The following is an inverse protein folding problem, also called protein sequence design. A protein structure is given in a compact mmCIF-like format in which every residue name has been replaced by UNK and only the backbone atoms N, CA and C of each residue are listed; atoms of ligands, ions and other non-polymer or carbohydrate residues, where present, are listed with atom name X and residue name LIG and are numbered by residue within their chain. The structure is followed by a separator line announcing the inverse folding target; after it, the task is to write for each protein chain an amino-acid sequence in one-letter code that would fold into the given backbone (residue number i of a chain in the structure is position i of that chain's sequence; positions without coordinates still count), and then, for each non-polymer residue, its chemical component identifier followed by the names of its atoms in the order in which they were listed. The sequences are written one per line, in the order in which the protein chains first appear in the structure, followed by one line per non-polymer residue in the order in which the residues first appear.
data_IF_192943214285
#
_entry.id   IF_192943214285
#
_cell.length_a   1.000
_cell.length_b   1.000
_cell.length_c   1.000
_cell.angle_alpha   90.00
_cell.angle_beta   90.00
_cell.angle_gamma   90.00
#
_symmetry.space_group_name_H-M   'P 1'
#
loop_
_entity.id
_entity.type
_entity.pdbx_description
1 polymer ?
#
# COMPACT_ATOMS: atom_id res chain seq x y z
N UNK A 1 -10.42 30.62 -6.27
CA UNK A 1 -10.39 29.81 -7.73
C UNK A 1 -10.02 28.28 -6.91
N UNK A 2 -10.57 27.23 -7.80
CA UNK A 2 -10.38 26.12 -6.86
C UNK A 2 -8.84 25.23 -7.32
N UNK A 3 -8.29 24.84 -6.73
CA UNK A 3 -6.89 24.34 -7.55
C UNK A 3 -7.27 22.85 -7.54
N UNK A 4 -6.68 22.48 -8.59
CA UNK A 4 -6.18 21.10 -8.85
C UNK A 4 -6.36 19.94 -7.53
N UNK A 5 -5.61 20.65 -6.44
CA UNK A 5 -5.83 19.13 -5.68
C UNK A 5 -6.84 19.66 -4.59
N UNK A 6 -7.60 20.67 -4.46
CA UNK A 6 -9.15 20.72 -3.92
C UNK A 6 -10.21 19.51 -4.78
N UNK A 7 -9.95 19.98 -5.91
CA UNK A 7 -10.93 19.75 -7.11
C UNK A 7 -10.82 17.75 -6.99
N UNK A 8 -8.93 17.32 -6.50
CA UNK A 8 -8.80 15.99 -6.35
C UNK A 8 -9.47 15.38 -5.30
N UNK A 9 -9.34 16.10 -4.23
CA UNK A 9 -9.99 15.71 -2.73
C UNK A 9 -11.31 15.62 -2.82
N UNK A 10 -12.29 16.52 -3.59
CA UNK A 10 -13.83 16.74 -3.49
C UNK A 10 -13.99 15.32 -4.32
N UNK A 11 -13.34 15.03 -5.24
CA UNK A 11 -13.65 13.66 -6.15
C UNK A 11 -13.43 12.44 -5.69
N UNK A 12 -12.44 12.57 -4.39
CA UNK A 12 -12.06 11.38 -4.13
C UNK A 12 -12.70 10.86 -2.76
N UNK A 13 -13.89 12.03 -2.32
CA UNK A 13 -14.54 11.59 -1.24
C UNK A 13 -15.77 11.21 -1.73
N UNK A 14 -16.23 11.64 -3.13
CA UNK A 14 -17.45 10.46 -3.99
C UNK A 14 -17.16 9.47 -3.96
N UNK A 15 -18.38 8.52 -3.51
CA UNK A 15 -18.68 7.38 -3.82
C UNK A 15 -18.41 6.97 -5.56
N UNK A 16 -17.26 5.85 -5.32
CA UNK A 16 -17.28 5.14 -6.85
C UNK A 16 -16.52 6.13 -8.16
N UNK A 17 -16.49 7.64 -7.58
CA UNK A 17 -15.78 8.90 -8.66
C UNK A 17 -14.37 8.33 -8.55
N UNK A 18 -13.24 7.60 -8.21
CA UNK A 18 -12.44 6.97 -8.16
C UNK A 18 -11.89 5.51 -9.14
N UNK A 19 -13.12 5.06 -9.00
CA UNK A 19 -13.39 3.47 -9.54
C UNK A 19 -13.51 3.85 -11.19
N UNK A 20 -14.48 5.02 -11.11
CA UNK A 20 -15.32 5.39 -12.33
C UNK A 20 -13.97 5.88 -13.04
N UNK A 21 -13.19 7.02 -12.82
CA UNK A 21 -12.56 7.43 -13.43
C UNK A 21 -11.37 6.51 -13.44
N UNK A 22 -11.27 5.78 -12.70
CA UNK A 22 -10.07 4.06 -13.09
C UNK A 22 -10.29 3.47 -13.99
N UNK A 23 -11.52 2.76 -14.42
CA UNK A 23 -12.11 1.90 -15.30
C UNK A 23 -12.27 2.63 -16.49
N UNK A 24 -12.53 3.81 -16.67
CA UNK A 24 -12.83 4.38 -18.10
C UNK A 24 -11.43 5.39 -18.78
N UNK A 25 -10.79 5.75 -17.88
CA UNK A 25 -9.28 6.35 -18.58
C UNK A 25 -7.76 5.82 -17.45
N UNK A 26 -7.60 5.71 -16.80
CA UNK A 26 -6.64 5.53 -15.97
C UNK A 26 -5.73 4.06 -15.97
N UNK A 27 -7.30 2.99 -15.86
CA UNK A 27 -6.37 1.89 -15.82
C UNK A 27 -5.33 1.38 -16.63
N UNK A 28 -5.68 1.85 -17.94
CA UNK A 28 -4.47 1.62 -19.27
C UNK A 28 -3.07 2.03 -19.46
N UNK A 29 -3.78 3.42 -18.49
CA UNK A 29 -2.64 5.28 -18.64
C UNK A 29 -1.78 4.51 -17.96
N UNK A 30 -0.16 4.75 -18.40
CA UNK A 30 1.32 4.97 -17.98
C UNK A 30 0.78 5.95 -16.65
N UNK A 31 1.07 5.83 -15.47
CA UNK A 31 1.12 6.92 -14.39
C UNK A 31 2.71 7.93 -14.90
N UNK A 32 2.34 9.26 -14.39
CA UNK A 32 3.21 9.98 -14.42
C UNK A 32 4.04 9.91 -12.94
N UNK A 33 3.61 9.01 -11.87
CA UNK A 33 3.94 9.06 -10.65
C UNK A 33 4.97 8.25 -10.20
N UNK A 34 5.80 8.18 -9.49
CA UNK A 34 6.83 6.99 -8.66
C UNK A 34 5.87 5.99 -8.54
N UNK A 35 4.40 5.68 -8.55
CA UNK A 35 3.57 4.68 -7.88
C UNK A 35 3.42 3.51 -9.12
N UNK A 36 4.27 2.74 -8.96
CA UNK A 36 4.50 2.02 -10.19
C UNK A 36 4.50 0.32 -9.84
N UNK A 37 3.78 -0.46 -10.24
CA UNK A 37 3.07 -1.82 -10.08
C UNK A 37 3.38 -3.02 -11.58
N UNK A 38 3.11 -2.03 -12.52
CA UNK A 38 3.22 -2.60 -13.84
C UNK A 38 4.24 -3.83 -14.18
N UNK A 39 5.41 -3.88 -13.16
CA UNK A 39 6.06 -5.03 -13.54
C UNK A 39 5.49 -6.23 -12.71
N UNK A 40 5.16 -5.86 -11.39
CA UNK A 40 4.53 -7.30 -10.76
C UNK A 40 3.20 -7.56 -11.56
N UNK A 41 2.35 -6.63 -11.78
CA UNK A 41 1.46 -7.08 -12.83
C UNK A 41 1.36 -7.74 -14.00
N UNK A 42 2.58 -8.00 -14.48
CA UNK A 42 2.86 -8.93 -15.61
C UNK A 42 3.48 -9.69 -15.35
N UNK A 43 4.34 -10.10 -14.09
CA UNK A 43 5.57 -11.06 -13.83
C UNK A 43 4.92 -12.13 -12.75
N UNK A 44 3.81 -11.47 -11.73
CA UNK A 44 3.24 -12.20 -10.60
C UNK A 44 2.29 -13.39 -10.76
N UNK A 45 1.43 -13.24 -12.68
CA UNK A 45 0.83 -14.44 -12.63
C UNK A 45 1.75 -15.63 -13.13
N UNK A 46 3.12 -15.95 -13.67
CA UNK A 46 3.87 -16.41 -13.69
C UNK A 46 4.56 -17.35 -12.11
N UNK A 47 4.52 -16.10 -11.54
CA UNK A 47 5.04 -16.64 -10.43
C UNK A 47 4.27 -17.29 -9.62
N UNK A 48 2.58 -17.44 -9.70
CA UNK A 48 1.41 -18.41 -8.81
C UNK A 48 1.33 -19.08 -10.04
N UNK A 49 1.63 -19.44 -11.47
CA UNK A 49 1.67 -20.79 -11.88
C UNK A 49 2.71 -21.80 -11.26
N UNK A 50 4.12 -20.99 -10.72
CA UNK A 50 5.21 -22.09 -10.30
C UNK A 50 4.52 -22.45 -9.02
N UNK A 51 3.81 -21.37 -8.30
CA UNK A 51 3.66 -22.00 -7.04
C UNK A 51 2.94 -22.92 -6.85
N UNK A 52 1.83 -23.02 -7.60
CA UNK A 52 0.72 -24.10 -7.42
C UNK A 52 0.76 -25.06 -7.39
N UNK A 53 1.80 -25.60 -7.22
CA UNK A 53 1.55 -27.29 -7.19
C UNK A 53 2.16 -27.33 -5.72
N UNK A 54 2.96 -26.43 -5.19
CA UNK A 54 3.48 -26.49 -3.55
C UNK A 54 2.28 -26.11 -2.70
N UNK A 55 1.25 -25.22 -3.16
CA UNK A 55 0.15 -24.37 -2.83
C UNK A 55 -0.66 -26.02 -2.32
N UNK A 56 -1.22 -26.45 -3.20
CA UNK A 56 -1.81 -27.55 -3.69
C UNK A 56 -1.78 -28.56 -2.91
N UNK A 57 -0.46 -29.14 -2.44
CA UNK A 57 0.47 -30.34 -1.23
C UNK A 57 0.86 -30.10 -0.44
N UNK A 58 0.58 -28.75 -0.09
CA UNK A 58 0.87 -28.44 1.61
C UNK A 58 -0.02 -28.42 2.35
N UNK A 59 0.78 -28.50 3.53
CA UNK A 59 0.40 -28.78 4.75
C UNK A 59 -0.44 -27.51 5.38
N UNK A 60 -1.85 -27.36 5.92
CA UNK A 60 -2.00 -26.52 7.14
C UNK A 60 -1.13 -25.44 7.34
N UNK A 61 -0.58 -24.30 7.16
CA UNK A 61 0.14 -23.52 8.33
C UNK A 61 -0.49 -22.86 9.03
N UNK A 62 0.77 -21.81 9.79
CA UNK A 62 -0.30 -20.65 10.46
C UNK A 62 -0.76 -19.45 9.77
N UNK A 63 -1.73 -18.41 10.40
CA UNK A 63 -1.94 -17.76 9.84
C UNK A 63 -1.45 -16.43 9.83
N UNK A 64 -0.80 -15.70 8.90
CA UNK A 64 0.25 -14.81 8.84
C UNK A 64 -0.37 -13.27 7.81
N UNK A 65 -0.11 -12.29 8.62
CA UNK A 65 -0.21 -11.09 8.55
C UNK A 65 1.02 -10.56 7.82
N UNK A 66 1.11 -9.92 6.65
CA UNK A 66 1.89 -9.33 6.14
C UNK A 66 1.87 -7.84 5.22
N UNK A 67 2.78 -7.09 6.15
CA UNK A 67 2.33 -5.46 5.91
C UNK A 67 3.42 -4.85 4.83
N UNK A 68 2.80 -3.77 3.80
CA UNK A 68 3.89 -3.28 2.94
C UNK A 68 3.36 -1.61 2.70
N UNK A 69 3.90 -0.93 2.46
CA UNK A 69 3.52 0.53 3.55
C UNK A 69 4.09 1.28 1.71
N UNK A 70 4.61 0.74 0.83
CA UNK A 70 5.18 1.53 -0.34
C UNK A 70 5.48 0.69 -1.34
N UNK A 71 5.20 1.03 -2.91
CA UNK A 71 5.19 0.25 -3.97
C UNK A 71 6.22 -0.76 -4.14
N UNK A 72 7.81 -0.49 -4.15
CA UNK A 72 8.68 -1.74 -4.21
C UNK A 72 8.59 -2.46 -2.80
N UNK A 73 8.04 -2.49 -1.62
CA UNK A 73 7.62 -3.20 -0.67
C UNK A 73 6.70 -4.09 -1.22
N UNK A 74 5.61 -3.25 -1.89
CA UNK A 74 4.54 -4.10 -2.01
C UNK A 74 4.65 -5.23 -3.31
N UNK A 75 5.72 -5.05 -4.13
CA UNK A 75 6.55 -5.96 -5.21
C UNK A 75 7.15 -7.11 -4.40
N UNK A 76 7.80 -6.90 -3.53
CA UNK A 76 8.54 -7.72 -2.31
C UNK A 76 7.65 -8.86 -1.69
N UNK A 77 6.58 -8.28 -1.30
CA UNK A 77 5.48 -8.58 -0.29
C UNK A 77 4.78 -9.47 -0.67
N UNK A 78 4.43 -9.13 -1.97
CA UNK A 78 3.46 -10.07 -3.38
C UNK A 78 4.64 -11.65 -3.33
N UNK A 79 5.74 -11.53 -3.54
CA UNK A 79 6.02 -12.70 -3.52
C UNK A 79 6.33 -13.67 -2.61
N UNK A 80 6.95 -12.82 -1.39
CA UNK A 80 6.96 -13.25 -0.08
C UNK A 80 5.51 -13.94 0.68
N UNK A 81 4.77 -13.59 0.49
CA UNK A 81 3.35 -14.40 0.78
C UNK A 81 3.18 -14.68 -0.41
N UNK A 82 2.81 -15.30 -1.76
CA UNK A 82 2.84 -16.53 -2.41
C UNK A 82 4.07 -17.52 -2.18
N UNK A 83 5.27 -17.69 -1.49
CA UNK A 83 6.18 -18.15 -1.57
C UNK A 83 5.82 -19.07 0.33
N UNK A 84 4.56 -18.27 1.09
CA UNK A 84 4.05 -18.64 2.31
C UNK A 84 3.06 -19.43 2.34
N UNK A 85 2.13 -19.16 1.42
CA UNK A 85 0.73 -19.98 0.59
C UNK A 85 1.63 -20.57 0.08
N UNK A 86 2.77 -20.98 -0.68
CA UNK A 86 3.43 -22.22 -1.01
C UNK A 86 3.69 -23.08 -0.04
N UNK A 87 3.68 -22.69 1.07
CA UNK A 87 4.54 -23.26 2.22
C UNK A 87 3.21 -24.11 3.40
N UNK A 88 1.89 -23.40 2.34
CA UNK A 88 0.28 -23.93 3.48
C UNK A 88 -0.10 -22.90 4.75
N UNK A 89 0.96 -21.29 4.45
CA UNK A 89 0.09 -20.71 5.22
C UNK A 89 -0.86 -19.82 4.54
N UNK A 90 -1.79 -19.64 5.72
CA UNK A 90 -3.09 -18.67 5.48
C UNK A 90 -1.74 -17.40 5.71
N UNK A 91 -1.94 -16.68 4.34
CA UNK A 91 -1.42 -15.32 4.17
C UNK A 91 -2.70 -14.03 3.76
N UNK A 92 -2.38 -13.04 4.79
CA UNK A 92 -3.01 -11.81 4.56
C UNK A 92 -2.12 -10.46 4.08
N UNK A 93 -2.29 -10.37 3.21
CA UNK A 93 -1.09 -9.53 2.55
C UNK A 93 -1.72 -7.95 2.30
N UNK A 94 -1.62 -6.96 3.96
CA UNK A 94 -2.56 -5.73 3.86
C UNK A 94 -1.23 -4.55 3.24
N UNK A 95 -1.75 -3.99 2.24
CA UNK A 95 -1.02 -2.73 1.62
C UNK A 95 -1.59 -1.37 1.49
N UNK A 96 -0.62 -0.47 1.80
CA UNK A 96 -1.00 1.23 1.75
C UNK A 96 -0.10 1.55 1.07
N UNK A 97 -0.72 1.96 -0.03
CA UNK A 97 -0.47 1.89 -1.40
C UNK A 97 0.47 3.71 -1.82
N UNK A 98 1.35 4.02 -1.02
CA UNK A 98 1.66 5.17 -1.15
C UNK A 98 3.29 4.88 -2.26
N UNK A 99 3.75 6.03 -2.68
CA UNK A 99 4.53 6.18 -3.72
C UNK A 99 5.80 6.44 -2.84
N UNK A 100 5.45 7.22 -1.60
CA UNK A 100 6.76 8.16 -0.66
C UNK A 100 6.02 8.22 0.47
N UNK A 101 6.54 8.45 1.12
CA UNK A 101 6.58 8.14 2.95
C UNK A 101 5.63 9.65 3.15
N UNK A 102 6.66 10.44 2.93
CA UNK A 102 6.73 11.93 3.13
C UNK A 102 6.02 12.74 2.10
N UNK A 103 5.28 12.16 1.56
CA UNK A 103 4.05 13.06 0.04
C UNK A 103 2.73 12.77 0.46
N UNK A 104 2.54 13.71 1.05
CA UNK A 104 1.06 14.07 0.84
C UNK A 104 0.28 13.53 -0.45
N UNK A 105 -0.87 12.62 -0.85
CA UNK A 105 -1.56 12.50 -2.37
C UNK A 105 -2.86 12.85 -1.97
N UNK A 106 -3.62 13.96 -2.91
CA UNK A 106 -4.60 13.75 -3.06
C UNK A 106 -5.63 12.37 -2.88
N UNK A 107 -6.93 12.92 -2.01
CA UNK A 107 -7.51 11.44 -1.96
C UNK A 107 -7.77 10.50 -2.97
N UNK A 108 -8.38 11.47 -4.62
CA UNK A 108 -8.69 10.95 -5.83
C UNK A 108 -7.48 9.84 -6.32
N UNK A 109 -6.25 10.26 -6.69
CA UNK A 109 -4.64 9.47 -6.66
C UNK A 109 -4.71 8.44 -5.83
N UNK A 110 -4.56 8.74 -4.07
CA UNK A 110 -4.68 7.90 -3.46
C UNK A 110 -5.49 6.40 -3.52
N UNK A 111 -6.50 6.73 -3.55
CA UNK A 111 -7.64 5.75 -4.22
C UNK A 111 -7.35 4.96 -5.58
N UNK A 112 -7.21 5.81 -6.42
CA UNK A 112 -6.95 5.21 -7.84
C UNK A 112 -5.46 4.18 -7.64
N UNK A 113 -4.28 4.88 -7.11
CA UNK A 113 -3.48 3.79 -6.47
C UNK A 113 -3.82 2.19 -5.53
N UNK A 114 -4.80 2.66 -4.67
CA UNK A 114 -5.67 1.44 -3.95
C UNK A 114 -5.85 0.37 -4.97
N UNK A 115 -6.59 1.15 -6.19
CA UNK A 115 -7.26 0.21 -7.63
C UNK A 115 -6.15 -0.40 -8.33
N UNK A 116 -4.79 0.41 -8.66
CA UNK A 116 -3.90 -0.18 -9.33
C UNK A 116 -3.22 -1.44 -8.55
N UNK A 117 -3.26 -1.43 -7.07
CA UNK A 117 -2.46 -2.52 -6.35
C UNK A 117 -3.42 -3.82 -6.34
N UNK A 118 -4.85 -3.23 -6.18
CA UNK A 118 -5.43 -4.27 -6.04
C UNK A 118 -5.40 -5.47 -7.18
N UNK A 119 -5.24 -4.43 -8.72
CA UNK A 119 -5.63 -5.29 -10.28
C UNK A 119 -4.12 -6.26 -10.02
N UNK A 120 -2.96 -5.42 -10.02
CA UNK A 120 -1.72 -5.62 -10.13
C UNK A 120 -1.73 -7.01 -9.06
N UNK A 121 -2.23 -7.27 -7.81
CA UNK A 121 -2.09 -8.59 -7.01
C UNK A 121 -3.11 -9.46 -7.67
N UNK A 122 -4.08 -8.95 -8.87
CA UNK A 122 -5.52 -9.97 -9.31
C UNK A 122 -4.93 -11.30 -8.84
N UNK A 123 -3.99 -11.82 -9.46
CA UNK A 123 -3.48 -13.10 -9.38
C UNK A 123 -2.94 -13.97 -8.18
N UNK A 124 -3.32 -13.27 -7.33
CA UNK A 124 -2.93 -14.16 -5.97
C UNK A 124 -4.14 -14.07 -5.38
N UNK A 125 -5.16 -13.30 -5.40
CA UNK A 125 -6.70 -13.42 -5.18
C UNK A 125 -6.86 -15.38 -4.80
N UNK A 126 -6.58 -16.09 -5.08
CA UNK A 126 -7.43 -17.31 -5.04
C UNK A 126 -6.14 -18.03 -3.71
N UNK A 127 -5.26 -17.66 -3.83
CA UNK A 127 -4.12 -18.08 -2.30
C UNK A 127 -3.86 -17.03 -1.22
N UNK A 128 -3.77 -15.98 -1.87
CA UNK A 128 -3.47 -14.82 -0.56
C UNK A 128 -4.87 -13.71 -0.56
N UNK A 129 -5.29 -13.70 0.90
CA UNK A 129 -6.07 -12.29 1.04
C UNK A 129 -5.71 -11.13 0.95
N UNK A 130 -5.82 -9.93 0.12
CA UNK A 130 -5.53 -9.21 -0.29
C UNK A 130 -6.66 -7.84 0.48
N UNK A 131 -5.38 -6.81 1.43
CA UNK A 131 -6.16 -5.86 2.27
C UNK A 131 -5.90 -4.47 1.80
N UNK A 132 -6.34 -3.22 1.56
CA UNK A 132 -5.73 -2.34 1.88
C UNK A 132 -6.23 -1.41 3.24
N UNK A 133 -4.86 -0.86 3.67
CA UNK A 133 -4.90 -0.34 5.08
C UNK A 133 -5.63 1.01 4.90
N UNK A 134 -5.89 1.71 3.94
CA UNK A 134 -6.30 2.66 3.66
C UNK A 134 -8.31 2.34 3.58
N UNK A 135 -8.36 1.35 3.55
CA UNK A 135 -10.34 0.65 3.66
C UNK A 135 -10.17 0.54 4.98
N UNK A 136 -9.41 0.12 6.24
CA UNK A 136 -9.84 -0.10 7.18
C UNK A 136 -10.20 1.05 8.01
N UNK A 137 -11.38 0.69 8.99
CA UNK A 137 -10.97 1.97 10.21
C UNK A 137 -9.98 1.87 11.46
N UNK A 138 -9.45 3.16 11.31
CA UNK A 138 -9.16 2.95 12.48
C UNK A 138 -9.59 2.50 13.77
N UNK A 139 -8.60 1.88 14.76
CA UNK A 139 -8.95 1.43 15.80
C UNK A 139 -8.98 2.56 17.04
N UNK A 140 -9.43 2.30 17.92
CA UNK A 140 -9.80 3.18 19.08
C UNK A 140 -8.94 3.53 19.60
N UNK A 141 -8.78 4.67 20.45
CA UNK A 141 -7.46 5.63 20.50
C UNK A 141 -6.77 4.60 21.59
N UNK A 142 -5.16 5.26 21.02
CA UNK A 142 -3.44 4.16 21.98
C UNK A 142 -3.62 4.55 22.90
N UNK A 143 -3.46 3.82 24.08
CA UNK A 143 -2.58 4.26 25.25
C UNK A 143 -1.97 5.16 25.26
N UNK A 144 -1.55 6.17 25.72
CA UNK A 144 -0.80 7.54 25.94
C UNK A 144 1.40 6.97 25.80
N UNK A 145 1.46 5.32 26.31
CA UNK A 145 2.74 5.20 26.36
C UNK A 145 2.83 4.96 24.67
N UNK A 146 2.08 3.89 24.23
CA UNK A 146 2.20 3.94 22.49
C UNK A 146 2.15 5.28 21.43
N UNK A 147 1.20 6.67 22.24
CA UNK A 147 1.53 7.35 21.12
C UNK A 147 2.97 8.01 21.53
N UNK A 148 3.18 8.01 22.78
CA UNK A 148 4.73 8.65 22.71
C UNK A 148 6.07 7.53 22.00
N UNK A 149 5.78 6.50 22.20
CA UNK A 149 6.95 5.39 21.43
C UNK A 149 6.46 5.37 19.77
N UNK A 150 5.39 5.58 19.46
CA UNK A 150 4.95 6.26 18.23
C UNK A 150 5.75 7.27 17.47
N UNK A 151 6.04 8.54 18.49
CA UNK A 151 6.27 10.01 18.31
C UNK A 151 7.65 9.66 18.00
N UNK A 152 8.53 9.37 19.03
CA UNK A 152 9.94 8.65 18.97
C UNK A 152 10.58 7.99 17.61
N UNK A 153 9.60 6.42 17.69
CA UNK A 153 10.37 6.35 16.36
C UNK A 153 9.88 6.60 15.34
N UNK A 154 9.36 7.44 14.97
CA UNK A 154 8.22 8.18 13.70
C UNK A 154 9.31 9.64 13.74
N UNK A 155 10.28 10.07 14.61
CA UNK A 155 11.20 11.10 14.81
C UNK A 155 12.23 10.97 13.73
N UNK A 156 12.71 9.40 14.88
CA UNK A 156 14.06 8.95 14.39
C UNK A 156 13.75 8.12 12.96
N UNK A 157 12.73 7.49 11.79
CA UNK A 157 12.52 7.11 11.21
C UNK A 157 12.77 8.60 10.09
N UNK A 158 12.24 9.97 10.43
CA UNK A 158 12.28 11.25 10.00
C UNK A 158 13.84 11.35 9.53
N UNK A 159 14.62 11.78 10.56
CA UNK A 159 15.53 11.91 10.88
C UNK A 159 16.44 10.88 9.80
N UNK A 160 16.45 9.78 9.79
CA UNK A 160 17.41 8.87 9.00
C UNK A 160 17.01 9.05 7.70
N UNK A 161 15.37 9.52 7.41
CA UNK A 161 15.35 8.81 5.91
C UNK A 161 15.20 10.28 5.06
N UNK A 162 15.18 11.44 6.03
CA UNK A 162 15.55 12.56 5.64
C UNK A 162 17.34 12.98 5.50
N UNK A 163 17.79 12.53 6.59
CA UNK A 163 19.29 12.70 6.23
C UNK A 163 19.53 13.83 7.09
N UNK A 164 18.90 14.17 8.51
CA UNK A 164 18.89 14.93 9.46
C UNK A 164 19.35 14.92 10.60
N UNK A 165 19.57 16.15 11.29
CA UNK A 165 19.91 15.56 13.06
C UNK A 165 18.72 16.56 13.25
N UNK A 166 18.12 17.43 13.24
CA UNK A 166 17.22 17.80 13.55
C UNK A 166 16.08 18.50 12.93
N UNK A 167 14.79 17.76 13.24
CA UNK A 167 13.43 17.92 13.27
C UNK A 167 12.55 19.09 13.87
N UNK A 168 12.39 20.58 13.36
CA UNK A 168 11.42 21.59 13.37
C UNK A 168 9.79 21.16 13.63
N UNK A 169 9.87 20.66 15.05
CA UNK A 169 8.26 19.95 15.11
C UNK A 169 7.33 21.37 15.18
N UNK A 170 8.06 22.71 15.26
CA UNK A 170 7.04 23.80 15.40
C UNK A 170 7.38 24.17 13.97
N UNK A 171 7.44 24.13 12.66
CA UNK A 171 7.29 24.60 11.62
C UNK A 171 6.86 23.36 10.60
N UNK A 172 5.27 23.87 10.52
CA UNK A 172 4.39 23.12 9.39
C UNK A 172 4.54 23.21 8.03
N UNK A 173 5.90 23.80 7.72
CA UNK A 173 6.05 23.34 6.62
C UNK A 173 7.86 22.17 6.37
N UNK A 174 7.98 21.86 7.25
CA UNK A 174 9.21 21.00 7.65
C UNK A 174 8.67 19.42 6.81
N UNK A 175 9.21 19.08 6.39
CA UNK A 175 9.22 18.01 5.51
C UNK A 175 9.14 16.34 6.39
N UNK A 176 8.96 16.37 7.77
CA UNK A 176 9.67 15.29 8.09
C UNK A 176 8.09 15.63 9.35
N UNK A 177 7.15 16.62 9.16
CA UNK A 177 5.76 16.89 9.66
C UNK A 177 4.76 16.79 8.63
#
# INVERSE_FOLDING_TARGET
MLNKNSLRNFLGELPLAAELDYTLRQRNRARKDHFNLSRLERELPHGVAQAKPYIENAASGKKILFFATLHYWIEQAAYLSLTLAGLGHKVTLLTLPYSEWHKEKDKLTQKQRGLHTRDALSSLAPYVTHASFLELKPAHDLPASFHAEIEEVSLWDAQYTLMREEVDMANAGDKAL
#
